data_IF_256604299855
#
_entry.id   IF_256604299855
#
_cell.length_a   1.000
_cell.length_b   1.000
_cell.length_c   1.000
_cell.angle_alpha   90.00
_cell.angle_beta   90.00
_cell.angle_gamma   90.00
#
_symmetry.space_group_name_H-M   'P 1'
#
loop_
_entity.id
_entity.type
_entity.pdbx_description
1 polymer ?
#
# COMPACT_ATOMS: atom_id res chain seq x y z
N UNK A 1 8.93 -10.65 -7.19
CA UNK A 1 7.13 -11.12 -7.07
C UNK A 1 6.56 -10.80 -8.48
N UNK A 2 6.24 -12.51 -8.56
CA UNK A 2 5.63 -12.56 -10.26
C UNK A 2 4.60 -11.61 -10.51
N UNK A 3 3.58 -11.58 -9.41
CA UNK A 3 2.39 -10.88 -9.71
C UNK A 3 2.47 -9.57 -9.62
N UNK A 4 3.13 -8.98 -9.37
CA UNK A 4 3.75 -7.55 -9.00
C UNK A 4 3.74 -7.48 -10.50
N UNK A 5 4.77 -8.56 -11.35
CA UNK A 5 5.21 -7.83 -12.55
C UNK A 5 4.10 -8.10 -13.76
N UNK A 6 3.24 -9.27 -13.27
CA UNK A 6 1.86 -9.29 -14.14
C UNK A 6 1.44 -8.09 -14.28
N UNK A 7 1.03 -7.69 -12.83
CA UNK A 7 0.15 -6.71 -12.77
C UNK A 7 0.40 -5.18 -13.81
N UNK A 8 2.19 -4.85 -13.55
CA UNK A 8 2.20 -4.30 -14.33
C UNK A 8 2.88 -4.25 -15.53
N UNK A 9 2.73 -5.46 -16.43
CA UNK A 9 2.61 -5.51 -18.16
C UNK A 9 1.44 -5.76 -18.23
N UNK A 10 -0.17 -6.28 -17.44
CA UNK A 10 -0.77 -6.34 -17.83
C UNK A 10 -2.21 -5.38 -17.57
N UNK A 11 -2.20 -4.71 -16.44
CA UNK A 11 -3.07 -3.57 -16.17
C UNK A 11 -2.32 -2.60 -16.41
N UNK A 12 -1.53 -1.92 -16.06
CA UNK A 12 -0.33 -0.55 -15.69
C UNK A 12 -0.32 -0.30 -16.95
N UNK A 13 0.03 -1.00 -17.97
CA UNK A 13 0.48 -0.84 -19.31
C UNK A 13 -0.98 -0.30 -20.28
N UNK A 14 -2.21 -0.48 -19.15
CA UNK A 14 -3.59 -0.21 -20.27
C UNK A 14 -3.51 1.67 -20.46
N UNK A 15 -3.70 1.90 -21.60
CA UNK A 15 -3.49 3.31 -21.55
C UNK A 15 -4.45 4.06 -20.22
N UNK A 16 -6.02 3.58 -20.50
CA UNK A 16 -6.54 4.60 -19.57
C UNK A 16 -6.18 4.24 -17.37
N UNK A 17 -5.61 3.33 -17.38
CA UNK A 17 -5.05 2.89 -16.31
C UNK A 17 -3.91 4.07 -16.38
N UNK A 18 -2.78 3.97 -17.05
CA UNK A 18 -1.51 5.14 -16.93
C UNK A 18 -2.13 6.33 -16.75
N UNK A 19 -3.03 6.79 -17.49
CA UNK A 19 -3.59 8.09 -17.32
C UNK A 19 -4.04 8.39 -16.12
N UNK A 20 -4.94 7.12 -15.47
CA UNK A 20 -5.19 7.81 -14.00
C UNK A 20 -4.42 7.60 -12.74
N UNK A 21 -3.49 6.75 -13.34
CA UNK A 21 -1.80 6.74 -12.12
C UNK A 21 -0.95 8.26 -12.14
N UNK A 22 -1.35 8.70 -13.08
CA UNK A 22 -0.58 9.75 -13.28
C UNK A 22 -1.32 10.72 -12.60
N UNK A 23 -2.22 10.80 -11.96
CA UNK A 23 -2.87 11.92 -11.31
C UNK A 23 -2.69 11.32 -9.98
N UNK A 24 -2.09 10.81 -9.44
CA UNK A 24 -1.69 10.05 -7.95
C UNK A 24 -0.24 10.39 -8.13
N UNK A 25 0.25 10.98 -6.48
CA UNK A 25 1.88 10.53 -6.13
C UNK A 25 2.31 8.62 -5.56
N UNK A 26 2.93 7.78 -6.64
CA UNK A 26 3.19 6.49 -6.21
C UNK A 26 3.84 6.62 -5.47
N UNK A 27 4.09 5.82 -4.28
CA UNK A 27 4.97 4.98 -3.70
C UNK A 27 5.18 3.57 -3.51
N UNK A 28 6.20 2.99 -4.12
CA UNK A 28 6.65 1.61 -4.36
C UNK A 28 7.26 1.40 -2.90
N UNK A 29 6.77 0.70 -2.64
CA UNK A 29 7.71 -0.34 -1.03
C UNK A 29 7.84 -1.79 -1.52
N UNK A 30 9.58 -1.90 -1.75
CA UNK A 30 9.28 -3.70 -1.68
C UNK A 30 9.92 -4.07 -0.53
N UNK A 31 8.72 -4.70 0.07
CA UNK A 31 8.99 -5.79 1.11
C UNK A 31 10.01 -7.29 1.04
N UNK A 32 10.99 -7.25 -0.15
CA UNK A 32 11.64 -8.05 -0.23
C UNK A 32 12.85 -7.98 -0.35
N UNK A 33 13.28 -6.46 -0.05
CA UNK A 33 14.44 -5.30 -0.10
C UNK A 33 15.34 -5.67 1.55
N UNK A 34 16.59 -6.31 0.95
CA UNK A 34 17.60 -6.96 2.37
C UNK A 34 18.25 -5.57 2.78
N UNK A 35 18.23 -4.99 2.10
CA UNK A 35 19.08 -3.60 2.26
C UNK A 35 18.90 -3.22 4.30
N UNK A 36 20.22 -3.35 4.65
CA UNK A 36 20.12 -2.92 6.00
C UNK A 36 19.56 -1.52 6.90
N UNK A 37 18.61 -1.60 7.62
CA UNK A 37 18.49 0.03 8.38
C UNK A 37 19.88 0.95 8.82
N UNK A 38 20.22 1.48 9.23
CA UNK A 38 21.32 2.17 10.17
C UNK A 38 21.08 1.75 11.83
N UNK A 39 19.55 1.50 12.19
CA UNK A 39 19.57 1.52 13.06
C UNK A 39 18.57 0.31 13.34
N UNK A 40 18.91 -1.10 14.16
CA UNK A 40 18.06 -1.72 14.30
C UNK A 40 16.29 -1.44 15.08
N UNK A 41 15.39 -1.46 15.14
CA UNK A 41 14.46 -1.62 16.22
C UNK A 41 13.42 -2.53 15.96
N UNK A 42 12.66 -2.65 17.37
CA UNK A 42 11.87 -3.76 18.01
C UNK A 42 10.28 -3.34 17.81
N UNK A 43 9.19 -4.15 17.06
CA UNK A 43 7.95 -3.23 16.99
C UNK A 43 7.44 -4.43 18.32
N UNK A 44 6.73 -3.69 19.20
CA UNK A 44 5.88 -4.62 20.51
C UNK A 44 4.46 -4.80 19.49
N UNK A 45 3.99 -5.25 18.81
CA UNK A 45 2.51 -5.43 18.68
C UNK A 45 1.38 -5.76 19.52
N UNK A 46 0.05 -5.19 20.09
CA UNK A 46 -0.10 -5.49 20.88
C UNK A 46 -0.60 -7.09 21.22
N UNK A 47 -1.02 -7.82 19.90
CA UNK A 47 -1.36 -9.39 19.75
C UNK A 47 -0.34 -9.90 19.24
N UNK A 48 0.86 -9.42 19.64
CA UNK A 48 1.91 -10.79 19.63
C UNK A 48 2.84 -10.96 20.80
N UNK A 49 3.28 -12.27 21.46
CA UNK A 49 3.91 -12.42 22.55
C UNK A 49 5.34 -11.80 22.12
N UNK A 50 5.85 -12.30 21.14
CA UNK A 50 7.66 -11.49 21.14
C UNK A 50 7.58 -10.34 19.59
N UNK A 51 8.66 -9.70 20.43
CA UNK A 51 8.88 -8.35 19.80
C UNK A 51 9.29 -8.97 17.81
N UNK A 52 8.53 -8.02 17.10
CA UNK A 52 9.27 -7.99 15.77
C UNK A 52 10.22 -7.34 15.87
N UNK A 53 11.53 -8.30 15.32
CA UNK A 53 12.63 -7.25 15.50
C UNK A 53 12.57 -6.88 13.43
N UNK A 54 13.06 -5.65 13.23
CA UNK A 54 13.34 -5.11 12.52
C UNK A 54 14.76 -4.03 11.83
N UNK A 55 15.30 -5.01 11.12
CA UNK A 55 16.71 -4.44 10.65
C UNK A 55 17.45 -4.65 9.20
N UNK A 56 15.79 -4.56 8.18
CA UNK A 56 16.04 -3.86 7.05
C UNK A 56 14.84 -3.80 6.77
N UNK A 57 15.43 -2.56 5.18
CA UNK A 57 14.26 -1.70 4.38
C UNK A 57 12.72 -2.94 4.41
N UNK A 58 13.21 -3.92 3.77
CA UNK A 58 12.20 -4.73 3.59
C UNK A 58 11.40 -5.20 4.91
N UNK A 59 11.92 -5.69 5.64
CA UNK A 59 11.05 -5.77 6.84
C UNK A 59 10.33 -4.70 7.63
N UNK A 60 10.58 -3.26 7.53
CA UNK A 60 9.92 -2.33 7.99
C UNK A 60 8.57 -2.41 7.25
N UNK A 61 8.41 -2.71 5.47
CA UNK A 61 7.44 -2.34 4.67
C UNK A 61 6.71 -3.54 4.93
N UNK A 62 7.25 -4.91 5.65
CA UNK A 62 5.92 -5.45 5.58
C UNK A 62 5.29 -5.83 6.94
N UNK A 63 6.05 -5.11 7.82
CA UNK A 63 5.42 -4.83 8.98
C UNK A 63 4.71 -3.97 9.31
N UNK A 64 5.17 -2.61 8.29
CA UNK A 64 4.05 -1.64 8.45
C UNK A 64 2.68 -2.65 7.42
N UNK A 65 2.98 -3.26 6.56
CA UNK A 65 1.96 -3.83 6.03
C UNK A 65 1.19 -4.59 6.07
N UNK A 66 1.62 -5.59 7.24
CA UNK A 66 0.75 -6.49 8.36
C UNK A 66 -0.03 -5.73 9.45
N UNK A 67 0.67 -5.03 10.17
CA UNK A 67 0.29 -4.51 11.31
C UNK A 67 -0.83 -3.03 11.20
N UNK A 68 -0.57 -2.38 9.95
CA UNK A 68 -1.62 -1.40 9.61
C UNK A 68 -2.75 -1.78 8.65
N UNK A 69 -2.82 -2.65 7.64
CA UNK A 69 -3.69 -3.14 6.99
C UNK A 69 -4.38 -4.48 7.06
N UNK A 70 -3.69 -5.28 8.17
CA UNK A 70 -4.14 -6.57 8.07
C UNK A 70 -3.62 -7.39 7.20
N UNK A 71 -2.67 -7.13 6.39
CA UNK A 71 -2.67 -7.80 4.77
C UNK A 71 -1.16 -8.69 4.86
N UNK A 72 -1.03 -9.54 4.27
CA UNK A 72 0.51 -10.17 4.27
C UNK A 72 0.58 -10.55 2.42
N UNK A 73 -0.23 -9.84 1.69
CA UNK A 73 0.16 -10.67 0.68
C UNK A 73 0.80 -9.46 -0.30
N UNK A 74 1.45 -9.86 -1.53
CA UNK A 74 1.87 -9.04 -2.36
C UNK A 74 1.24 -9.36 -4.05
N UNK A 75 1.35 -8.00 -4.96
CA UNK A 75 1.24 -6.44 -4.59
C UNK A 75 -0.07 -6.13 -3.83
N UNK A 76 0.01 -5.80 -2.68
CA UNK A 76 -1.32 -4.88 -2.51
C UNK A 76 -1.22 -3.24 -2.29
N UNK A 77 -2.12 -2.82 -2.99
CA UNK A 77 -2.10 -1.51 -3.49
C UNK A 77 -3.39 -0.67 -2.46
N UNK A 78 -3.05 0.57 -2.38
CA UNK A 78 -3.56 1.54 -1.32
C UNK A 78 -3.44 2.62 -1.50
N UNK A 79 -5.00 3.41 -1.73
CA UNK A 79 -4.84 5.04 -1.99
C UNK A 79 -4.84 5.17 -0.59
N UNK A 80 -4.25 6.28 -0.35
CA UNK A 80 -4.13 6.86 0.51
C UNK A 80 -4.59 8.42 0.51
N UNK A 81 -5.26 9.52 1.40
CA UNK A 81 -5.17 10.89 1.67
C UNK A 81 -3.91 11.45 2.54
N UNK A 82 -2.75 12.18 1.55
CA UNK A 82 -1.74 12.71 2.33
C UNK A 82 -2.39 13.56 3.81
N UNK A 83 -1.48 13.38 4.54
CA UNK A 83 -2.02 14.47 5.91
C UNK A 83 -0.51 15.18 6.32
N UNK A 84 -0.87 16.51 6.96
CA UNK A 84 0.61 17.30 6.75
C UNK A 84 0.36 17.48 8.61
N UNK A 85 -0.32 16.84 9.06
CA UNK A 85 -0.52 16.48 10.07
C UNK A 85 0.90 15.64 11.04
N UNK A 86 1.79 16.12 11.87
CA UNK A 86 3.17 15.69 12.32
C UNK A 86 2.59 14.71 13.60
N UNK A 87 1.08 14.51 13.84
CA UNK A 87 0.87 13.46 14.77
C UNK A 87 0.30 12.31 14.30
N UNK A 88 0.12 11.85 12.84
CA UNK A 88 -0.54 11.23 12.37
C UNK A 88 -0.30 9.56 12.49
N UNK A 89 -0.78 9.12 13.15
CA UNK A 89 -0.45 7.74 14.00
C UNK A 89 -1.24 6.75 12.97
N UNK A 90 -0.40 5.27 13.51
CA UNK A 90 -0.91 4.35 13.16
C UNK A 90 -2.46 4.17 12.52
N UNK A 91 -3.48 4.00 13.89
CA UNK A 91 -4.66 4.07 13.98
C UNK A 91 -5.65 5.01 12.85
N UNK A 92 -4.91 6.23 12.55
CA UNK A 92 -5.91 6.92 11.35
C UNK A 92 -5.12 6.51 9.85
N UNK A 93 -4.04 5.75 9.84
CA UNK A 93 -3.89 5.20 8.60
C UNK A 93 -4.80 4.07 8.52
N UNK A 94 -5.27 3.52 9.23
CA UNK A 94 -6.70 2.40 9.22
C UNK A 94 -7.46 2.77 8.91
N UNK A 95 -7.81 3.76 9.39
CA UNK A 95 -9.23 4.45 9.08
C UNK A 95 -9.55 5.14 8.20
N UNK A 96 -8.45 5.46 7.33
CA UNK A 96 -8.06 5.90 6.18
C UNK A 96 -7.64 5.16 5.34
N UNK A 97 -7.67 3.61 5.24
CA UNK A 97 -7.23 3.03 4.37
C UNK A 97 -7.83 2.75 3.13
N UNK A 98 -7.27 4.02 2.63
CA UNK A 98 -8.25 4.70 0.90
C UNK A 98 -9.69 5.82 0.87
N UNK A 99 -9.10 6.54 0.56
CA UNK A 99 -10.26 7.38 0.11
C UNK A 99 -11.08 6.88 -0.30
N UNK A 100 -12.58 5.70 0.08
CA UNK A 100 -13.21 5.33 -0.08
C UNK A 100 -12.96 4.25 -0.72
N UNK A 101 -11.84 3.85 -0.83
CA UNK A 101 -11.54 2.20 -1.80
C UNK A 101 -10.90 1.12 -0.55
N UNK A 102 -11.01 0.08 -0.63
CA UNK A 102 -10.20 -0.81 -0.34
C UNK A 102 -9.17 -1.04 -0.78
N UNK A 103 -8.27 -1.60 0.19
CA UNK A 103 -6.96 -2.12 -0.31
C UNK A 103 -6.96 -3.38 -1.46
N UNK A 104 -6.59 -3.15 -2.71
CA UNK A 104 -6.38 -4.18 -3.57
C UNK A 104 -5.16 -5.29 -3.39
N UNK A 105 -5.37 -6.56 -3.48
CA UNK A 105 -4.59 -7.75 -3.37
C UNK A 105 -4.95 -7.93 -5.03
N UNK A 106 -3.60 -8.83 -5.25
CA UNK A 106 -3.73 -9.41 -6.96
C UNK A 106 -5.17 -9.78 -7.68
N UNK A 107 -5.70 -10.68 -6.79
CA UNK A 107 -6.98 -11.27 -7.07
C UNK A 107 -7.77 -10.14 -7.84
N UNK A 108 -8.29 -9.10 -6.73
CA UNK A 108 -8.74 -7.78 -6.86
C UNK A 108 -8.60 -6.80 -8.47
N UNK A 109 -6.92 -6.73 -8.13
CA UNK A 109 -6.52 -5.64 -9.02
C UNK A 109 -6.09 -5.94 -10.39
N UNK A 110 -6.00 -7.66 -10.44
CA UNK A 110 -6.18 -7.99 -11.72
C UNK A 110 -7.21 -7.88 -13.15
N UNK A 111 -7.80 -6.96 -13.15
CA UNK A 111 -8.93 -6.39 -13.81
C UNK A 111 -8.60 -5.17 -13.77
N UNK A 112 -8.60 -4.83 -15.75
CA UNK A 112 -8.49 -3.61 -15.97
C UNK A 112 -10.06 -2.58 -15.89
N UNK A 113 -10.68 -2.82 -15.77
CA UNK A 113 -11.98 -2.33 -15.65
C UNK A 113 -12.10 -2.11 -13.92
N UNK A 114 -11.84 -3.27 -13.43
CA UNK A 114 -12.35 -2.75 -11.90
C UNK A 114 -11.40 -1.98 -11.14
N UNK A 115 -10.07 -2.16 -11.48
CA UNK A 115 -8.90 -1.11 -11.38
C UNK A 115 -8.70 0.13 -11.74
N UNK A 116 -9.34 0.33 -13.01
CA UNK A 116 -9.68 2.11 -13.00
C UNK A 116 -10.76 2.32 -12.28
N UNK A 117 -12.07 1.91 -12.32
CA UNK A 117 -13.26 2.14 -11.32
C UNK A 117 -12.59 2.41 -10.13
N UNK A 118 -11.62 1.67 -9.48
CA UNK A 118 -10.97 2.32 -8.09
C UNK A 118 -10.41 2.91 -8.07
N UNK A 119 -9.32 3.51 -9.08
CA UNK A 119 -9.00 4.60 -9.09
C UNK A 119 -9.83 5.73 -9.68
N UNK A 120 -10.34 5.65 -10.40
CA UNK A 120 -11.84 6.70 -10.10
C UNK A 120 -12.44 7.03 -9.05
N UNK A 121 -12.77 6.21 -8.27
CA UNK A 121 -13.45 6.58 -6.80
C UNK A 121 -12.85 7.02 -5.89
N UNK A 122 -11.16 6.66 -5.72
CA UNK A 122 -10.01 7.21 -4.90
C UNK A 122 -10.04 8.91 -5.26
N UNK A 123 -9.73 8.81 -6.65
CA UNK A 123 -9.92 10.65 -6.90
C UNK A 123 -11.02 11.28 -6.62
N UNK A 124 -12.11 10.92 -7.54
CA UNK A 124 -13.27 11.30 -6.88
C UNK A 124 -13.72 11.48 -5.13
N UNK A 125 -13.34 10.73 -4.63
CA UNK A 125 -13.51 11.04 -3.09
C UNK A 125 -12.57 11.91 -2.84
N UNK A 126 -11.61 12.12 -2.97
CA UNK A 126 -10.05 12.80 -2.87
C UNK A 126 -10.87 14.39 -3.18
N UNK A 127 -11.41 14.32 -4.05
CA UNK A 127 -11.84 16.08 -4.77
C UNK A 127 -13.21 16.26 -4.25
N UNK A 128 -13.94 15.78 -3.21
CA UNK A 128 -15.32 15.82 -2.85
C UNK A 128 -15.41 15.98 -1.79
N UNK A 129 -14.14 16.33 -0.84
CA UNK A 129 -13.97 17.03 0.28
C UNK A 129 -13.55 18.68 0.43
#
# INVERSE_FOLDING_TARGET
CVNCRKLENQVWNDEGVDELISQYILAQLYVDVRTEISEEYACNPKNFDVPIKINTTGKQWSTLQTLTFEKNTQPLHIILKPSDDPNYDEELLKDKNGIGSQPKAYKDANNIDTYKNWLEQGLKDFYSE
#
